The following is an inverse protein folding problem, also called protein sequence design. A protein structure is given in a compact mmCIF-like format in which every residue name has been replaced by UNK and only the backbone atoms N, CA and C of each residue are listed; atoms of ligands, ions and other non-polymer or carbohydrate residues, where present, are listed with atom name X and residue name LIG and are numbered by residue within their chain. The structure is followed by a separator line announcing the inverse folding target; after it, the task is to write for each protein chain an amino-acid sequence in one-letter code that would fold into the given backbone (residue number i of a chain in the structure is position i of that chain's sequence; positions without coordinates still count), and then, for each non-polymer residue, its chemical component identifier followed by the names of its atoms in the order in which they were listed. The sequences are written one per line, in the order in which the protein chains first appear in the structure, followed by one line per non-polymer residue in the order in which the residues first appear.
data_IF_227809221389
#
_entry.id   IF_227809221389
#
_cell.length_a   1.000
_cell.length_b   1.000
_cell.length_c   1.000
_cell.angle_alpha   90.00
_cell.angle_beta   90.00
_cell.angle_gamma   90.00
#
_symmetry.space_group_name_H-M   'P 1'
#
loop_
_entity.id
_entity.type
_entity.pdbx_description
1 polymer ?
#
# COMPACT_ATOMS: atom_id res chain seq x y z
N UNK A 1 30.89 7.64 8.37
CA UNK A 1 31.47 6.36 8.25
C UNK A 1 30.45 5.89 9.13
N UNK A 2 29.18 5.51 8.67
CA UNK A 2 28.22 4.36 9.03
C UNK A 2 28.25 3.19 8.25
N UNK A 3 28.64 2.49 9.19
CA UNK A 3 29.58 0.83 9.01
C UNK A 3 28.31 -0.01 8.24
N UNK A 4 27.94 -0.13 6.86
CA UNK A 4 27.03 -1.27 6.11
C UNK A 4 27.21 -2.68 7.01
N UNK A 5 26.21 -2.56 8.54
CA UNK A 5 26.20 -4.01 8.71
C UNK A 5 25.29 -4.65 7.55
N UNK A 6 25.68 -5.70 6.92
CA UNK A 6 25.44 -6.87 6.40
C UNK A 6 24.51 -8.22 7.30
N UNK A 7 23.39 -7.47 7.97
CA UNK A 7 22.11 -8.14 8.47
C UNK A 7 21.52 -8.92 7.66
N UNK A 8 22.09 -10.40 7.51
CA UNK A 8 21.50 -11.24 6.79
C UNK A 8 19.57 -11.29 7.26
N UNK A 9 19.21 -11.34 5.98
CA UNK A 9 17.09 -10.96 6.29
C UNK A 9 16.92 -12.70 6.88
N UNK A 10 17.20 -13.01 7.58
CA UNK A 10 16.41 -14.09 8.67
C UNK A 10 15.50 -13.90 9.41
N UNK A 11 14.91 -14.91 9.43
CA UNK A 11 13.65 -15.01 10.68
C UNK A 11 14.61 -14.09 11.98
N UNK A 12 13.50 -13.25 12.60
CA UNK A 12 14.02 -13.22 14.68
C UNK A 12 14.56 -14.43 15.00
N UNK A 13 15.75 -14.43 15.52
CA UNK A 13 16.13 -16.16 16.47
C UNK A 13 15.27 -15.48 17.33
N UNK A 14 14.53 -16.29 18.65
CA UNK A 14 13.99 -16.53 19.84
C UNK A 14 15.49 -16.19 20.56
N UNK A 15 15.02 -15.11 21.70
CA UNK A 15 15.92 -15.02 22.45
C UNK A 15 15.98 -16.45 23.52
N UNK A 16 17.37 -16.18 24.54
CA UNK A 16 18.02 -17.49 25.52
C UNK A 16 16.33 -17.77 26.32
N UNK A 17 15.31 -17.22 26.16
CA UNK A 17 14.38 -17.04 27.59
C UNK A 17 13.26 -17.72 27.20
N UNK A 18 13.49 -18.03 24.99
CA UNK A 18 12.34 -18.51 24.41
C UNK A 18 10.91 -17.22 23.76
N UNK A 19 11.90 -16.21 24.54
CA UNK A 19 10.91 -14.64 24.16
C UNK A 19 11.11 -14.14 22.59
N UNK A 20 10.61 -13.49 22.09
CA UNK A 20 11.21 -12.74 20.60
C UNK A 20 11.11 -11.12 20.91
N UNK A 21 12.54 -10.87 20.28
CA UNK A 21 12.54 -9.10 20.44
C UNK A 21 12.10 -8.82 19.57
N UNK A 22 10.88 -7.90 20.65
CA UNK A 22 9.72 -6.98 20.89
C UNK A 22 9.79 -5.97 19.14
N UNK A 23 9.09 -5.90 18.52
CA UNK A 23 9.49 -4.81 17.84
C UNK A 23 8.41 -3.75 18.12
N UNK A 24 8.82 -2.13 19.38
CA UNK A 24 8.44 -1.12 19.49
C UNK A 24 8.14 -0.25 18.49
N UNK A 25 7.26 0.37 18.15
CA UNK A 25 6.58 1.36 17.20
C UNK A 25 6.39 3.22 18.07
N UNK A 26 6.83 4.41 17.58
CA UNK A 26 6.31 5.31 18.31
C UNK A 26 5.55 5.81 18.23
N UNK A 27 4.41 5.85 19.48
CA UNK A 27 2.85 6.63 18.80
C UNK A 27 3.29 8.23 19.15
N UNK A 28 4.56 8.92 19.59
CA UNK A 28 4.27 9.99 19.28
C UNK A 28 6.16 10.85 19.66
N UNK A 29 6.26 11.90 19.59
CA UNK A 29 7.68 12.13 19.59
C UNK A 29 8.40 12.68 20.57
N UNK A 30 7.52 12.21 21.55
CA UNK A 30 7.79 12.42 23.35
C UNK A 30 8.81 11.23 24.00
N UNK A 31 8.85 9.98 22.94
CA UNK A 31 9.38 8.48 23.19
C UNK A 31 8.49 7.63 24.06
N UNK A 32 7.03 7.47 23.67
CA UNK A 32 6.44 6.69 23.96
C UNK A 32 6.41 5.78 22.74
N UNK A 33 5.84 4.55 23.16
CA UNK A 33 6.22 3.46 22.26
C UNK A 33 4.75 2.29 22.64
N UNK A 34 4.46 1.55 21.18
CA UNK A 34 3.66 0.36 21.31
C UNK A 34 4.08 -0.66 20.74
N UNK A 35 4.18 -1.80 21.50
CA UNK A 35 4.76 -2.93 21.16
C UNK A 35 3.73 -3.64 19.75
N UNK A 36 4.52 -4.22 18.79
CA UNK A 36 3.55 -4.76 17.80
C UNK A 36 3.36 -5.72 18.31
N UNK A 37 1.96 -6.98 18.36
CA UNK A 37 1.50 -7.93 19.11
C UNK A 37 2.61 -9.07 18.38
N UNK A 38 3.11 -10.22 19.44
CA UNK A 38 3.96 -11.01 19.00
C UNK A 38 3.40 -12.44 18.19
N UNK A 39 2.26 -12.05 17.93
CA UNK A 39 1.65 -12.81 16.73
C UNK A 39 2.14 -12.53 15.43
N UNK A 40 2.08 -11.23 14.96
CA UNK A 40 2.90 -10.67 13.87
C UNK A 40 4.16 -10.35 14.25
N UNK A 41 4.62 -9.89 15.15
CA UNK A 41 6.22 -9.25 15.17
C UNK A 41 7.45 -10.94 14.97
N UNK A 42 7.09 -12.28 15.90
CA UNK A 42 7.57 -13.36 15.40
C UNK A 42 8.00 -13.25 14.25
N UNK A 43 6.87 -13.54 13.12
CA UNK A 43 7.41 -13.41 11.94
C UNK A 43 7.95 -12.91 10.57
N UNK A 44 7.95 -11.65 11.39
CA UNK A 44 7.97 -10.48 10.68
C UNK A 44 9.65 -10.48 10.14
N UNK A 45 10.42 -10.74 9.11
CA UNK A 45 11.57 -10.65 8.66
C UNK A 45 12.17 -9.22 9.07
N UNK A 46 13.39 -8.66 9.05
CA UNK A 46 14.53 -7.47 8.99
C UNK A 46 13.46 -6.50 8.01
N UNK A 47 13.63 -6.57 7.09
CA UNK A 47 13.14 -5.46 6.10
C UNK A 47 11.44 -5.06 6.57
N UNK A 48 11.05 -6.35 6.83
CA UNK A 48 9.64 -5.90 6.85
C UNK A 48 9.33 -5.93 8.33
N UNK A 49 9.94 -5.57 9.63
CA UNK A 49 9.76 -4.97 10.60
C UNK A 49 9.96 -3.26 10.09
N UNK A 50 11.03 -2.61 9.19
CA UNK A 50 11.46 -1.52 9.07
C UNK A 50 10.32 -1.03 8.18
N UNK A 51 9.19 -1.78 7.27
CA UNK A 51 8.17 -1.45 6.75
C UNK A 51 6.97 -1.17 7.80
N UNK A 52 6.74 -1.57 8.50
CA UNK A 52 5.87 -1.89 9.47
C UNK A 52 6.13 -0.61 10.83
N UNK A 53 7.08 -0.13 10.82
CA UNK A 53 7.79 0.94 11.72
C UNK A 53 7.31 2.01 10.83
N UNK A 54 8.02 2.41 9.68
CA UNK A 54 7.96 3.27 8.54
C UNK A 54 6.16 3.52 8.15
N UNK A 55 5.34 2.54 7.76
CA UNK A 55 4.15 3.16 7.73
C UNK A 55 3.50 3.26 8.70
N UNK A 56 3.68 2.44 10.13
CA UNK A 56 3.11 3.24 11.43
C UNK A 56 3.54 4.69 11.91
N UNK A 57 4.73 4.99 11.61
CA UNK A 57 4.61 6.75 11.98
C UNK A 57 4.07 7.55 10.47
N UNK A 58 4.64 6.94 9.52
CA UNK A 58 3.48 7.73 8.20
C UNK A 58 1.87 7.72 8.75
N UNK A 59 1.58 6.75 9.28
CA UNK A 59 -0.20 7.06 9.08
C UNK A 59 -0.38 7.17 10.55
N UNK A 60 0.76 7.65 11.69
CA UNK A 60 0.57 8.77 12.69
C UNK A 60 0.96 10.23 12.30
N UNK A 61 1.46 10.71 11.32
CA UNK A 61 1.99 11.70 11.40
C UNK A 61 3.13 11.88 11.93
N UNK A 62 3.91 10.98 11.97
CA UNK A 62 5.31 11.16 12.83
C UNK A 62 6.45 11.16 11.59
N UNK A 63 6.12 11.50 9.96
CA UNK A 63 7.27 11.22 9.17
C UNK A 63 7.85 12.38 9.37
N UNK A 64 9.01 12.61 8.81
CA UNK A 64 10.09 13.33 8.91
C UNK A 64 9.63 14.01 7.31
N UNK A 65 9.16 15.05 7.49
CA UNK A 65 8.96 15.84 6.30
C UNK A 65 9.76 17.12 5.88
N UNK A 66 10.64 17.65 4.58
CA UNK A 66 11.40 18.51 4.31
C UNK A 66 11.02 20.09 5.22
N UNK A 67 11.02 21.10 5.52
CA UNK A 67 11.30 22.13 5.88
C UNK A 67 10.41 23.11 5.09
N UNK A 68 10.06 23.36 3.93
CA UNK A 68 10.46 23.90 3.22
C UNK A 68 8.40 23.43 2.86
N UNK A 69 8.25 22.32 2.98
CA UNK A 69 6.40 21.43 3.01
C UNK A 69 5.96 21.74 4.01
N UNK A 70 6.93 21.53 5.54
CA UNK A 70 6.67 21.68 6.38
C UNK A 70 5.81 23.54 7.23
N UNK A 71 6.50 24.52 6.50
CA UNK A 71 6.18 25.36 6.66
C UNK A 71 4.48 26.09 6.05
N UNK A 72 4.52 25.42 4.71
CA UNK A 72 3.30 25.69 3.86
C UNK A 72 2.15 25.26 4.76
N UNK A 73 2.65 23.45 4.86
CA UNK A 73 1.41 22.23 5.41
C UNK A 73 1.57 21.84 6.40
N UNK A 74 0.74 21.69 7.17
CA UNK A 74 0.41 20.93 8.55
C UNK A 74 0.86 19.71 8.39
N UNK A 75 2.13 19.25 8.03
CA UNK A 75 2.35 17.86 7.98
C UNK A 75 2.11 16.77 8.88
N UNK A 76 1.50 17.01 10.25
CA UNK A 76 0.97 16.21 11.27
C UNK A 76 -0.04 15.44 10.83
N UNK A 77 -0.86 16.55 9.74
CA UNK A 77 -2.21 15.68 9.11
C UNK A 77 -2.09 15.07 8.11
N UNK A 78 -0.55 14.94 7.44
CA UNK A 78 -0.19 13.79 6.48
C UNK A 78 -0.31 12.38 6.73
N UNK A 79 -1.41 11.67 6.92
CA UNK A 79 -0.83 10.41 7.21
C UNK A 79 -1.46 9.49 6.54
N UNK A 80 -0.53 9.75 5.42
CA UNK A 80 -0.75 8.56 3.87
C UNK A 80 0.53 8.03 4.02
N UNK A 81 0.64 6.88 3.48
CA UNK A 81 1.37 6.21 3.06
C UNK A 81 1.68 5.52 2.02
N UNK A 82 2.59 4.84 0.85
CA UNK A 82 2.77 4.11 -0.04
C UNK A 82 4.12 3.08 0.01
N UNK A 83 3.24 1.94 0.35
CA UNK A 83 4.41 0.78 -0.03
C UNK A 83 5.03 0.39 -1.28
N UNK A 84 6.09 1.16 -1.81
CA UNK A 84 6.14 0.03 -2.96
C UNK A 84 7.12 -1.10 -3.44
N UNK A 85 7.25 -1.87 -2.56
CA UNK A 85 8.20 -2.66 -2.32
C UNK A 85 8.07 -3.82 -3.87
N UNK A 86 8.39 -4.26 -4.03
CA UNK A 86 9.05 -5.69 -5.36
C UNK A 86 7.42 -6.89 -4.74
N UNK A 87 7.22 -7.17 -5.84
CA UNK A 87 6.41 -8.39 -5.41
C UNK A 87 7.11 -9.65 -4.80
N UNK A 88 6.59 -10.04 -3.60
CA UNK A 88 6.89 -10.81 -3.39
C UNK A 88 7.51 -10.53 -1.38
N UNK A 89 8.10 -9.38 -1.45
CA UNK A 89 8.43 -9.24 0.10
C UNK A 89 7.31 -9.05 1.10
N UNK A 90 6.20 -9.17 0.84
CA UNK A 90 5.27 -10.02 1.82
C UNK A 90 4.79 -8.14 2.24
N UNK A 91 4.40 -7.33 1.64
CA UNK A 91 3.55 -6.28 2.12
C UNK A 91 2.36 -6.31 2.67
N UNK A 92 1.27 -7.43 2.04
CA UNK A 92 0.35 -7.98 2.62
C UNK A 92 0.32 -8.01 4.21
N UNK A 93 1.20 -8.96 4.72
CA UNK A 93 2.00 -9.07 5.69
C UNK A 93 2.19 -8.16 7.34
N UNK A 94 3.14 -7.02 6.69
CA UNK A 94 3.29 -5.42 7.07
C UNK A 94 1.89 -5.24 7.23
N UNK A 95 1.32 -4.56 6.57
CA UNK A 95 -0.39 -4.06 6.39
C UNK A 95 -1.42 -4.84 7.46
N UNK A 96 -0.88 -5.91 7.41
CA UNK A 96 -1.39 -6.49 8.46
C UNK A 96 -1.19 -6.15 9.84
N UNK A 97 0.02 -6.39 10.27
CA UNK A 97 0.91 -6.29 11.45
C UNK A 97 0.50 -4.47 11.84
N UNK A 98 0.54 -3.84 10.58
CA UNK A 98 0.43 -2.10 11.29
C UNK A 98 -1.41 -2.13 11.91
N UNK A 99 -2.09 -2.12 10.51
CA UNK A 99 -3.67 -2.48 11.22
C UNK A 99 -3.73 -3.12 12.24
N UNK A 100 -3.22 -4.49 12.70
CA UNK A 100 -3.33 -5.14 14.09
C UNK A 100 -3.11 -4.24 15.14
N UNK A 101 -1.84 -3.62 15.11
CA UNK A 101 -1.13 -3.20 16.02
C UNK A 101 -2.06 -1.42 16.60
N UNK A 102 -2.36 -0.82 15.22
CA UNK A 102 -3.48 0.33 15.51
C UNK A 102 -5.33 0.00 16.10
N UNK A 103 -5.45 -1.04 15.64
CA UNK A 103 -6.45 -1.67 16.00
C UNK A 103 -6.29 -1.53 17.82
N UNK A 104 -5.18 -2.57 18.73
CA UNK A 104 -5.15 -2.95 19.49
C UNK A 104 -4.74 -1.61 20.56
N UNK A 105 -4.06 -0.47 19.96
CA UNK A 105 -3.12 0.81 20.59
C UNK A 105 -4.44 1.16 21.03
N UNK A 106 -5.47 1.81 20.09
CA UNK A 106 -6.53 2.53 20.00
C UNK A 106 -7.86 2.05 20.97
N UNK A 107 -7.79 0.64 21.07
CA UNK A 107 -9.46 -0.20 21.60
C UNK A 107 -9.99 0.45 22.26
N UNK A 108 -8.76 0.43 23.75
CA UNK A 108 -9.55 2.05 24.59
C UNK A 108 -10.22 2.95 24.66
N UNK A 109 -9.52 3.89 23.67
CA UNK A 109 -10.23 4.88 23.78
C UNK A 109 -11.98 5.22 23.16
N UNK A 110 -12.91 4.33 23.34
CA UNK A 110 -14.26 4.14 22.95
C UNK A 110 -14.71 4.65 21.98
N UNK A 111 -13.71 4.86 20.94
CA UNK A 111 -13.86 5.35 19.23
C UNK A 111 -13.99 4.19 18.49
N UNK A 112 -14.66 4.05 17.68
CA UNK A 112 -15.09 2.91 16.97
C UNK A 112 -13.76 2.88 15.61
N UNK A 113 -12.67 2.71 15.72
CA UNK A 113 -11.83 2.44 14.66
C UNK A 113 -12.25 1.57 13.49
N UNK A 114 -12.74 2.08 12.77
CA UNK A 114 -13.05 0.95 11.44
C UNK A 114 -12.52 1.60 10.35
N UNK A 115 -12.06 -0.01 10.28
CA UNK A 115 -10.83 -0.35 8.93
C UNK A 115 -11.83 -1.29 7.78
N UNK A 116 -11.67 0.41 6.61
CA UNK A 116 -11.55 -0.67 4.97
C UNK A 116 -10.22 -1.08 4.15
N UNK A 117 -10.40 -2.66 4.10
CA UNK A 117 -9.60 -2.49 3.20
C UNK A 117 -9.78 -3.15 2.15
N UNK A 118 -9.30 -2.74 0.90
CA UNK A 118 -9.72 -2.41 -0.84
C UNK A 118 -8.43 -4.07 -1.16
N UNK A 119 -9.52 -4.81 -1.94
CA UNK A 119 -8.75 -6.12 -2.26
C UNK A 119 -9.53 -6.18 -3.95
N UNK A 120 -8.58 -6.95 -4.71
CA UNK A 120 -8.92 -7.20 -6.05
C UNK A 120 -10.23 -8.34 -6.31
N UNK A 121 -11.29 -8.31 -6.74
CA UNK A 121 -11.97 -9.50 -7.03
C UNK A 121 -11.17 -9.83 -8.66
N UNK A 122 -10.45 -10.77 -8.19
CA UNK A 122 -10.09 -11.68 -9.97
C UNK A 122 -11.26 -12.83 -10.09
N UNK A 123 -11.96 -12.24 -11.00
CA UNK A 123 -12.86 -13.06 -11.41
C UNK A 123 -12.32 -14.29 -12.37
N UNK A 124 -12.31 -15.35 -12.42
CA UNK A 124 -11.97 -16.76 -13.11
C UNK A 124 -10.71 -17.29 -12.80
N UNK A 125 -9.53 -17.14 -12.39
CA UNK A 125 -8.24 -18.04 -12.34
C UNK A 125 -7.49 -18.35 -11.01
N UNK A 126 -7.30 -17.04 -9.97
CA UNK A 126 -6.71 -16.89 -9.07
C UNK A 126 -7.58 -16.80 -8.27
N UNK A 127 -8.51 -17.56 -7.21
CA UNK A 127 -9.37 -16.85 -5.65
C UNK A 127 -8.06 -16.76 -4.85
N UNK A 128 -6.77 -16.99 -4.87
CA UNK A 128 -5.37 -16.40 -3.86
C UNK A 128 -5.44 -16.31 -3.13
N UNK A 129 -5.92 -14.42 -3.33
CA UNK A 129 -5.37 -13.71 -2.19
C UNK A 129 -6.55 -12.98 -1.56
N UNK A 130 -7.93 -13.12 -2.04
CA UNK A 130 -8.72 -12.83 -0.80
C UNK A 130 -8.82 -13.91 -0.06
N UNK A 131 -8.84 -14.90 -0.63
CA UNK A 131 -8.57 -16.10 0.49
C UNK A 131 -7.62 -16.38 1.68
N UNK A 132 -6.08 -16.19 0.98
CA UNK A 132 -5.04 -15.55 1.76
C UNK A 132 -5.42 -14.82 2.69
N UNK A 133 -5.93 -13.70 2.84
CA UNK A 133 -6.10 -12.77 3.66
C UNK A 133 -7.18 -12.96 4.56
N UNK A 134 -8.35 -14.02 3.85
CA UNK A 134 -9.89 -13.73 4.83
C UNK A 134 -9.28 -15.62 5.37
N UNK A 135 -8.18 -16.23 5.20
CA UNK A 135 -7.24 -17.13 5.93
C UNK A 135 -6.28 -16.95 6.63
N UNK A 136 -5.58 -15.98 6.58
CA UNK A 136 -4.75 -15.44 7.58
C UNK A 136 -5.60 -14.28 8.96
N UNK A 137 -6.91 -14.20 8.31
CA UNK A 137 -7.72 -13.26 9.43
C UNK A 137 -8.60 -14.66 10.33
N UNK A 138 -9.42 -15.40 9.62
CA UNK A 138 -10.52 -15.93 10.18
C UNK A 138 -9.82 -17.56 10.52
N UNK A 139 -9.09 -18.03 10.96
CA UNK A 139 -8.36 -19.31 11.03
C UNK A 139 -9.54 -20.04 11.30
N UNK A 140 -9.37 -21.09 10.49
CA UNK A 140 -10.27 -22.57 10.42
C UNK A 140 -8.66 -23.10 10.49
N UNK A 141 -9.35 -23.88 12.02
CA UNK A 141 -8.35 -25.19 12.27
C UNK A 141 -8.13 -26.14 11.10
N UNK A 142 -7.03 -26.32 11.24
CA UNK A 142 -6.17 -27.58 9.88
C UNK A 142 -5.64 -27.62 9.27
N UNK A 143 -4.87 -25.63 8.93
CA UNK A 143 -3.78 -26.14 7.94
C UNK A 143 -2.74 -25.32 8.99
N UNK A 144 -1.60 -25.23 9.33
CA UNK A 144 -0.46 -24.68 9.77
C UNK A 144 -0.23 -23.20 9.70
N UNK A 145 -0.13 -22.50 10.90
CA UNK A 145 0.32 -21.43 11.35
C UNK A 145 -0.31 -19.81 10.70
N UNK A 146 -1.40 -19.84 10.46
CA UNK A 146 -1.93 -18.95 9.88
C UNK A 146 -2.04 -17.51 11.24
N UNK A 147 -1.67 -16.22 10.71
CA UNK A 147 -1.26 -15.40 11.35
C UNK A 147 -1.82 -14.94 12.71
N UNK A 148 -3.35 -14.66 12.66
CA UNK A 148 -3.74 -13.81 13.84
C UNK A 148 -5.21 -14.58 14.33
N UNK A 149 -4.89 -15.99 13.95
CA UNK A 149 -5.71 -16.94 14.22
C UNK A 149 -7.29 -17.00 14.93
N UNK A 150 -7.48 -15.95 14.06
CA UNK A 150 -9.38 -15.85 14.25
C UNK A 150 -9.75 -14.66 15.40
N UNK A 151 -8.23 -13.94 16.00
CA UNK A 151 -8.12 -12.80 16.86
C UNK A 151 -8.83 -11.59 16.12
N UNK A 152 -8.73 -11.47 14.78
CA UNK A 152 -9.60 -10.48 14.05
C UNK A 152 -11.05 -10.47 13.48
N UNK A 153 -11.99 -10.17 14.30
CA UNK A 153 -12.97 -10.53 13.63
C UNK A 153 -13.51 -9.26 12.56
N UNK A 154 -13.69 -10.30 11.29
CA UNK A 154 -13.93 -8.81 9.86
C UNK A 154 -15.05 -9.63 8.75
N UNK A 155 -15.33 -8.62 8.37
CA UNK A 155 -16.73 -8.60 7.45
C UNK A 155 -16.57 -8.78 6.33
N UNK A 156 -16.10 -9.71 5.23
CA UNK A 156 -15.74 -9.69 3.66
C UNK A 156 -16.83 -9.93 2.68
N UNK A 157 -17.00 -8.78 1.79
CA UNK A 157 -18.24 -8.52 0.73
C UNK A 157 -17.27 -8.89 -0.49
N UNK A 158 -17.46 -10.50 -0.78
CA UNK A 158 -17.54 -11.30 -1.77
C UNK A 158 -18.94 -11.72 -2.65
N UNK A 159 -19.45 -11.44 -3.49
CA UNK A 159 -20.69 -12.01 -3.56
C UNK A 159 -20.80 -11.47 -4.92
N UNK A 160 -21.38 -12.13 -5.82
CA UNK A 160 -21.64 -11.82 -7.26
C UNK A 160 -23.32 -11.37 -7.38
N UNK A 161 -24.03 -11.43 -6.12
CA UNK A 161 -25.39 -11.05 -6.11
C UNK A 161 -25.62 -9.83 -5.25
N UNK A 162 -25.99 -8.56 -5.70
CA UNK A 162 -25.84 -6.78 -5.57
C UNK A 162 -26.93 -7.37 -4.43
N UNK A 163 -27.51 -7.60 -4.06
CA UNK A 163 -28.65 -7.20 -2.76
C UNK A 163 -27.73 -8.09 -1.58
N UNK A 164 -27.23 -9.11 -1.60
CA UNK A 164 -26.13 -9.76 -0.73
C UNK A 164 -25.17 -8.57 -0.30
N UNK A 165 -24.65 -8.14 -1.72
CA UNK A 165 -23.48 -7.03 -1.06
C UNK A 165 -23.91 -5.79 -0.33
N UNK A 166 -25.36 -5.61 -0.53
CA UNK A 166 -25.97 -4.75 0.20
C UNK A 166 -26.48 -4.85 1.54
N UNK A 167 -26.71 -6.14 1.53
CA UNK A 167 -27.53 -6.29 2.59
C UNK A 167 -26.07 -6.90 4.27
N UNK A 168 -24.78 -7.36 3.45
CA UNK A 168 -23.24 -7.14 3.95
C UNK A 168 -22.81 -6.20 4.95
N UNK A 169 -23.24 -5.19 3.36
CA UNK A 169 -22.58 -3.70 3.84
C UNK A 169 -23.69 -2.80 4.99
N UNK A 170 -24.67 -3.28 5.18
CA UNK A 170 -25.83 -2.63 5.89
C UNK A 170 -25.61 -3.17 7.44
N UNK A 171 -25.16 -4.68 7.15
CA UNK A 171 -25.00 -5.01 8.33
C UNK A 171 -23.75 -4.57 8.92
N UNK A 172 -23.04 -4.44 8.53
CA UNK A 172 -21.56 -3.98 8.66
C UNK A 172 -21.71 -2.83 9.97
N UNK A 173 -22.75 -2.08 9.51
CA UNK A 173 -22.94 -0.80 10.37
C UNK A 173 -23.57 -1.13 11.60
N UNK A 174 -24.12 -2.15 11.73
CA UNK A 174 -24.76 -2.69 12.87
C UNK A 174 -24.02 -3.95 13.51
N UNK A 175 -23.18 -4.57 13.21
CA UNK A 175 -22.09 -5.22 13.33
C UNK A 175 -20.96 -4.58 14.45
N UNK A 176 -21.08 -4.55 15.79
CA UNK A 176 -20.17 -4.40 16.88
C UNK A 176 -19.28 -5.14 17.42
N UNK A 177 -18.74 -6.29 16.44
CA UNK A 177 -17.84 -6.74 16.50
C UNK A 177 -16.72 -7.03 15.59
N UNK A 178 -17.45 -6.69 14.18
CA UNK A 178 -16.21 -6.74 13.21
C UNK A 178 -15.89 -5.55 13.17
N UNK A 179 -14.60 -5.14 13.21
CA UNK A 179 -13.83 -4.22 12.99
C UNK A 179 -13.43 -3.77 11.56
N UNK A 180 -13.36 -4.75 11.11
CA UNK A 180 -12.54 -4.42 9.59
C UNK A 180 -13.55 -5.26 8.40
N UNK A 181 -13.44 -4.45 7.35
CA UNK A 181 -14.44 -4.13 6.51
C UNK A 181 -13.55 -5.17 4.74
N UNK A 182 -13.68 -5.95 4.55
CA UNK A 182 -12.89 -6.42 3.50
C UNK A 182 -13.59 -6.14 2.04
N UNK A 183 -13.41 -5.71 0.75
CA UNK A 183 -14.29 -5.00 0.01
C UNK A 183 -13.46 -4.96 -1.43
N UNK A 184 -14.11 -5.17 -2.45
CA UNK A 184 -13.38 -5.26 -3.45
C UNK A 184 -13.51 -3.42 -4.45
N UNK A 185 -12.17 -3.37 -4.95
CA UNK A 185 -12.70 -1.93 -5.86
C UNK A 185 -14.16 -1.35 -6.46
N UNK A 186 -14.25 -2.55 -7.65
CA UNK A 186 -15.79 -2.82 -7.77
C UNK A 186 -16.87 -2.38 -6.62
N UNK A 187 -16.56 -2.60 -5.81
CA UNK A 187 -17.98 -2.52 -4.99
C UNK A 187 -18.35 -1.34 -3.97
N UNK A 188 -16.85 -1.10 -4.17
CA UNK A 188 -16.83 0.61 -3.08
C UNK A 188 -17.23 1.29 -4.50
N UNK A 189 -16.88 1.45 -5.96
CA UNK A 189 -17.27 2.36 -6.89
C UNK A 189 -18.66 2.02 -6.84
N UNK A 190 -19.23 0.88 -6.93
CA UNK A 190 -20.83 0.43 -7.31
C UNK A 190 -21.59 1.17 -5.82
N UNK A 191 -20.96 1.33 -4.74
CA UNK A 191 -22.01 1.05 -3.59
C UNK A 191 -21.14 2.48 -2.40
N UNK A 192 -20.39 3.69 -3.16
CA UNK A 192 -20.27 4.33 -3.20
C UNK A 192 -21.15 5.46 -2.15
N UNK A 193 -22.31 5.58 -2.48
CA UNK A 193 -22.85 6.25 -1.56
C UNK A 193 -23.38 5.77 -0.29
N UNK A 194 -23.57 4.93 -0.10
CA UNK A 194 -24.01 4.24 1.17
C UNK A 194 -22.77 3.83 1.83
N UNK A 195 -21.66 3.21 1.28
CA UNK A 195 -20.61 3.60 2.24
C UNK A 195 -20.12 4.73 2.66
N UNK A 196 -19.82 5.63 2.24
CA UNK A 196 -19.59 6.80 2.53
C UNK A 196 -20.63 7.43 3.15
N UNK A 197 -21.96 7.69 3.21
CA UNK A 197 -22.94 8.11 4.18
C UNK A 197 -23.28 7.03 5.69
N UNK A 198 -23.30 6.10 5.18
CA UNK A 198 -23.49 4.74 6.14
C UNK A 198 -22.55 4.81 7.50
N UNK A 199 -20.70 4.61 6.75
CA UNK A 199 -20.16 4.31 7.03
C UNK A 199 -18.63 5.23 7.63
N UNK A 200 -18.26 5.18 8.83
CA UNK A 200 -16.98 6.02 9.12
C UNK A 200 -15.31 4.92 8.71
N UNK A 201 -14.30 5.35 7.67
CA UNK A 201 -13.10 4.36 8.65
C UNK A 201 -11.98 5.72 8.34
N UNK A 202 -11.77 4.75 9.84
CA UNK A 202 -10.15 5.62 10.36
C UNK A 202 -8.92 5.07 9.25
N UNK A 203 -9.02 4.42 8.43
CA UNK A 203 -8.16 3.89 7.66
C UNK A 203 -8.17 3.09 6.27
N UNK A 204 -8.04 3.69 5.54
CA UNK A 204 -8.06 2.67 4.01
C UNK A 204 -6.67 1.86 3.33
N UNK A 205 -7.03 0.91 3.52
CA UNK A 205 -5.86 -0.14 2.85
C UNK A 205 -6.07 -0.52 1.51
N UNK A 206 -5.15 -0.16 0.49
CA UNK A 206 -5.49 -0.09 -0.63
C UNK A 206 -4.33 -1.20 -1.43
N UNK A 207 -4.94 -2.66 -1.76
CA UNK A 207 -3.95 -3.66 -2.38
C UNK A 207 -3.44 -3.25 -3.83
N UNK A 208 -2.58 -3.55 -4.34
CA UNK A 208 -2.19 -3.49 -5.72
C UNK A 208 -3.14 -1.44 -6.11
N UNK A 209 -2.40 -0.59 -5.78
CA UNK A 209 -2.54 0.45 -5.98
C UNK A 209 -2.44 1.52 -7.23
N UNK A 210 -1.45 0.36 -8.04
CA UNK A 210 -1.69 0.44 -9.45
C UNK A 210 -2.47 0.67 -10.38
N UNK A 211 -3.72 0.07 -9.95
CA UNK A 211 -5.25 -0.04 -10.35
C UNK A 211 -5.45 1.73 -10.23
N UNK A 212 -5.35 2.12 -9.59
CA UNK A 212 -5.75 3.71 -9.04
C UNK A 212 -5.37 4.62 -9.66
N UNK A 213 -3.93 4.30 -10.61
CA UNK A 213 -3.30 5.20 -11.67
C UNK A 213 -4.39 6.12 -12.68
N UNK A 214 -5.29 5.32 -12.86
CA UNK A 214 -6.19 6.00 -13.82
C UNK A 214 -7.39 7.06 -13.21
N UNK A 215 -7.47 8.17 -13.28
CA UNK A 215 -8.75 8.96 -13.04
C UNK A 215 -9.66 8.60 -14.13
N UNK A 216 -9.86 8.44 -14.60
CA UNK A 216 -10.95 7.32 -15.46
C UNK A 216 -11.73 6.59 -15.60
N UNK A 217 -11.40 6.10 -14.32
CA UNK A 217 -12.05 4.62 -13.93
C UNK A 217 -12.89 5.05 -12.66
N UNK A 218 -12.86 6.49 -12.44
CA UNK A 218 -13.60 6.67 -11.10
C UNK A 218 -13.77 6.27 -9.97
N UNK A 219 -12.63 5.21 -9.48
CA UNK A 219 -12.28 4.77 -8.56
C UNK A 219 -11.35 5.23 -7.92
N UNK A 220 -10.42 5.62 -8.39
CA UNK A 220 -9.72 6.93 -7.53
C UNK A 220 -10.25 8.00 -7.08
N UNK A 221 -11.14 8.70 -7.86
CA UNK A 221 -12.21 9.36 -7.11
C UNK A 221 -12.98 9.29 -5.98
N UNK A 222 -13.36 7.75 -6.41
CA UNK A 222 -14.66 7.28 -5.22
C UNK A 222 -13.59 6.64 -4.00
N UNK A 223 -12.94 6.17 -3.69
CA UNK A 223 -11.88 6.23 -2.90
C UNK A 223 -11.23 7.69 -2.39
N UNK A 224 -10.63 8.92 -3.32
CA UNK A 224 -10.16 9.96 -3.12
C UNK A 224 -11.67 10.38 -2.16
N UNK A 225 -13.12 10.94 -2.31
CA UNK A 225 -13.88 11.30 -1.71
C UNK A 225 -14.50 10.71 -0.40
N UNK A 226 -13.78 9.20 0.31
CA UNK A 226 -14.38 8.70 1.46
C UNK A 226 -13.07 9.48 1.86
N UNK A 227 -14.06 10.17 3.14
CA UNK A 227 -13.73 10.59 4.58
C UNK A 227 -12.76 9.63 4.98
N UNK A 228 -11.37 9.86 5.18
CA UNK A 228 -10.59 8.78 5.81
C UNK A 228 -9.28 9.82 5.53
N UNK A 229 -9.23 9.66 6.98
CA UNK A 229 -7.60 10.55 7.60
C UNK A 229 -6.42 9.63 6.95
N UNK A 230 -6.14 8.26 7.44
CA UNK A 230 -5.47 7.21 7.44
C UNK A 230 -5.13 6.46 6.06
N UNK A 231 -4.04 6.90 5.25
CA UNK A 231 -4.36 5.95 3.68
C UNK A 231 -3.04 5.41 3.34
N UNK A 232 -3.28 3.60 3.81
CA UNK A 232 -1.97 2.78 2.95
C UNK A 232 -2.13 2.50 1.82
N UNK A 233 -1.54 2.53 0.85
CA UNK A 233 -1.36 2.17 -0.62
C UNK A 233 -0.14 1.38 -0.71
N UNK A 234 -0.36 -0.38 -1.17
CA UNK A 234 0.43 -1.06 -1.26
C UNK A 234 0.09 -1.16 -2.52
N UNK A 235 1.81 -1.41 -3.89
CA UNK A 235 1.73 -1.75 -4.68
C UNK A 235 3.60 -2.55 -5.22
N UNK A 236 3.30 -3.40 -5.65
CA UNK A 236 4.26 -4.07 -6.11
C UNK A 236 5.10 -3.51 -7.70
N UNK A 237 4.57 -2.83 -8.14
CA UNK A 237 4.71 -2.39 -9.84
C UNK A 237 5.60 -0.81 -9.28
N UNK A 238 6.62 -0.67 -9.93
CA UNK A 238 7.37 0.68 -9.67
C UNK A 238 6.00 1.75 -10.26
N UNK A 239 5.83 2.58 -9.74
CA UNK A 239 5.48 3.66 -10.08
C UNK A 239 6.01 4.31 -11.58
N UNK A 240 5.94 3.81 -12.67
CA UNK A 240 6.19 3.58 -13.99
C UNK A 240 6.82 5.09 -15.15
N UNK A 241 7.32 5.58 -13.50
CA UNK A 241 7.90 7.17 -14.41
C UNK A 241 7.67 8.05 -15.11
N UNK A 242 5.78 8.04 -14.58
CA UNK A 242 4.75 8.99 -15.15
C UNK A 242 4.91 9.71 -13.97
N UNK A 243 5.27 10.83 -14.12
CA UNK A 243 4.80 11.89 -12.95
C UNK A 243 3.25 12.22 -12.76
N UNK A 244 2.06 11.74 -13.65
CA UNK A 244 0.74 11.96 -13.26
C UNK A 244 0.31 11.19 -12.63
N UNK A 245 1.02 9.90 -12.91
CA UNK A 245 0.26 8.43 -12.18
C UNK A 245 0.82 8.77 -10.51
N UNK A 246 2.27 9.34 -10.41
CA UNK A 246 2.64 9.24 -9.17
C UNK A 246 1.86 10.56 -8.30
N UNK A 247 1.35 11.59 -9.00
CA UNK A 247 0.40 12.67 -8.27
C UNK A 247 -0.54 12.57 -8.00
N UNK A 248 -1.37 11.74 -8.90
CA UNK A 248 -2.42 10.59 -8.42
C UNK A 248 -2.88 9.95 -7.03
N UNK A 249 -1.79 9.11 -6.87
CA UNK A 249 -1.38 8.35 -6.18
C UNK A 249 -1.15 9.39 -4.79
N UNK A 250 -0.08 9.86 -4.83
CA UNK A 250 0.18 11.10 -3.67
C UNK A 250 -0.93 11.78 -3.44
N UNK A 251 -1.52 12.22 -3.83
CA UNK A 251 -3.23 13.23 -3.63
C UNK A 251 -3.69 11.79 -3.38
N UNK A 252 -4.14 10.73 -3.49
CA UNK A 252 -4.80 9.84 -2.90
C UNK A 252 -3.71 9.32 -1.15
N UNK A 253 -2.89 9.17 -1.19
CA UNK A 253 -2.17 9.23 0.17
C UNK A 253 -2.48 10.21 0.86
N UNK A 254 -2.01 11.40 0.14
CA UNK A 254 -2.04 12.25 1.19
C UNK A 254 -2.34 13.55 0.66
N UNK A 255 -3.73 13.87 0.53
CA UNK A 255 -4.30 15.10 -0.20
C UNK A 255 -3.80 16.58 0.62
N UNK A 256 -3.90 16.75 1.77
CA UNK A 256 -2.86 17.96 2.42
C UNK A 256 -1.74 18.88 1.87
N UNK A 257 -0.73 17.36 1.08
CA UNK A 257 0.52 17.85 0.58
C UNK A 257 0.23 18.03 -1.11
N UNK A 258 -0.30 17.21 -1.61
CA UNK A 258 -0.66 16.98 -2.67
C UNK A 258 -2.02 17.39 -3.04
N UNK A 259 -2.70 19.04 -3.32
CA UNK A 259 -3.20 19.49 -3.56
C UNK A 259 -3.17 19.56 -5.46
N UNK A 260 -4.43 19.09 -6.21
CA UNK A 260 -4.26 18.99 -7.80
C UNK A 260 -4.00 20.46 -8.33
N UNK A 261 -4.07 21.51 -7.67
CA UNK A 261 -3.51 22.40 -9.01
C UNK A 261 -2.27 23.20 -8.15
N UNK A 262 -2.42 23.35 -7.48
CA UNK A 262 -1.08 24.02 -6.91
C UNK A 262 0.12 23.13 -6.67
N UNK A 263 0.28 21.60 -6.88
CA UNK A 263 1.16 21.08 -6.75
C UNK A 263 1.74 20.38 -8.27
N UNK A 264 0.90 20.56 -9.13
CA UNK A 264 0.89 20.21 -10.44
C UNK A 264 1.72 21.29 -10.88
N UNK A 265 1.27 23.08 -10.93
CA UNK A 265 2.47 24.29 -11.39
C UNK A 265 3.82 24.09 -10.61
N UNK A 266 3.66 23.69 -9.64
CA UNK A 266 4.69 24.29 -8.04
C UNK A 266 6.11 23.28 -8.77
N UNK A 267 5.62 21.76 -9.72
CA UNK A 267 6.50 20.26 -9.53
C UNK A 267 6.41 19.56 -10.92
N UNK A 268 4.99 19.52 -11.47
CA UNK A 268 4.77 19.02 -12.82
C UNK A 268 5.16 19.73 -13.53
N UNK A 269 4.52 21.02 -13.97
CA UNK A 269 4.87 21.90 -14.86
C UNK A 269 6.44 22.53 -15.41
N UNK A 270 6.90 22.70 -14.21
CA UNK A 270 8.81 22.89 -14.19
C UNK A 270 9.57 21.69 -14.22
N UNK A 271 8.87 20.39 -14.08
CA UNK A 271 9.98 19.15 -14.45
C UNK A 271 9.69 18.56 -15.86
N UNK A 272 8.70 18.77 -16.24
CA UNK A 272 8.11 18.34 -17.41
C UNK A 272 8.94 19.52 -18.65
N UNK A 273 9.00 20.71 -18.25
CA UNK A 273 9.42 21.81 -19.07
C UNK A 273 11.04 21.74 -19.06
N UNK A 274 11.84 21.42 -18.13
CA UNK A 274 13.16 21.03 -18.13
C UNK A 274 13.51 19.04 -18.61
N UNK A 275 12.50 18.69 -19.04
CA UNK A 275 12.30 17.48 -20.08
C UNK A 275 12.38 17.62 -21.55
N UNK A 276 11.71 18.55 -22.14
CA UNK A 276 11.81 18.80 -23.32
C UNK A 276 13.08 18.96 -23.90
N UNK A 277 13.41 18.40 -25.05
CA UNK A 277 14.51 18.54 -25.54
C UNK A 277 14.60 20.15 -26.34
N UNK A 278 14.23 21.02 -25.95
CA UNK A 278 14.48 22.54 -26.39
C UNK A 278 14.91 23.22 -25.01
N UNK A 279 14.57 23.16 -24.08
CA UNK A 279 14.74 23.14 -23.27
C UNK A 279 16.15 24.15 -22.43
N UNK A 280 15.91 25.35 -22.19
CA UNK A 280 17.33 26.21 -21.72
C UNK A 280 17.83 25.78 -20.43
N UNK A 281 19.34 25.71 -20.02
CA UNK A 281 19.93 25.28 -19.67
C UNK A 281 19.30 25.65 -18.49
N UNK A 282 18.72 26.88 -18.21
CA UNK A 282 18.55 27.65 -16.80
C UNK A 282 17.10 26.81 -16.63
N UNK A 283 16.14 26.04 -17.53
CA UNK A 283 14.95 25.59 -17.28
C UNK A 283 15.41 23.76 -16.98
N UNK A 284 16.49 23.30 -17.43
CA UNK A 284 17.00 21.80 -17.03
C UNK A 284 17.60 21.84 -15.38
N UNK A 285 18.49 23.01 -15.00
CA UNK A 285 18.85 23.13 -13.82
C UNK A 285 17.65 23.08 -12.69
N UNK A 286 16.25 24.26 -13.22
CA UNK A 286 15.38 24.30 -12.40
C UNK A 286 14.80 22.80 -12.28
N UNK A 287 14.17 22.48 -12.98
CA UNK A 287 13.62 20.93 -12.87
C UNK A 287 14.50 19.94 -12.03
N UNK A 288 15.90 19.97 -12.27
CA UNK A 288 16.69 19.04 -11.64
C UNK A 288 16.59 18.98 -9.68
N UNK A 289 16.31 20.62 -9.40
CA UNK A 289 15.78 20.96 -8.17
C UNK A 289 14.91 20.87 -7.59
N UNK A 290 13.66 21.09 -8.67
CA UNK A 290 12.38 20.85 -8.25
C UNK A 290 12.40 18.97 -8.12
N UNK A 291 13.13 18.55 -9.12
CA UNK A 291 12.84 16.71 -8.49
C UNK A 291 13.66 16.66 -7.50
N UNK A 292 14.57 16.75 -7.43
CA UNK A 292 15.26 16.52 -5.98
C UNK A 292 14.40 16.88 -4.75
N UNK A 293 13.62 17.82 -4.72
CA UNK A 293 13.05 18.66 -3.87
C UNK A 293 11.89 17.85 -3.41
N UNK A 294 10.55 17.12 -4.64
CA UNK A 294 9.94 15.92 -4.96
C UNK A 294 10.20 14.64 -4.42
N UNK A 295 12.32 14.82 -4.53
CA UNK A 295 12.48 13.16 -3.97
C UNK A 295 12.39 12.98 -2.72
N UNK A 296 12.77 14.50 -1.96
CA UNK A 296 13.31 14.58 -0.70
C UNK A 296 11.45 14.37 0.00
N UNK A 297 10.40 15.11 -0.65
CA UNK A 297 8.78 14.42 0.21
C UNK A 297 8.25 13.11 0.17
N UNK A 298 8.78 12.59 -1.17
CA UNK A 298 8.62 11.45 -1.58
C UNK A 298 8.72 10.08 -0.74
N UNK A 299 10.42 10.31 -0.38
CA UNK A 299 10.98 9.56 0.56
C UNK A 299 10.65 9.44 2.39
N UNK A 300 9.50 10.66 2.38
CA UNK A 300 9.18 10.84 3.88
C UNK A 300 7.20 9.74 4.08
N UNK A 301 7.21 9.46 2.74
CA UNK A 301 5.43 8.73 3.08
C UNK A 301 5.75 7.44 1.98
N UNK A 302 6.87 7.32 1.36
CA UNK A 302 6.75 6.33 0.18
C UNK A 302 8.15 5.38 0.27
N UNK A 303 7.99 4.14 0.50
CA UNK A 303 9.26 2.98 0.69
C UNK A 303 9.32 2.29 -0.16
N UNK A 304 10.27 2.20 -0.76
CA UNK A 304 10.03 1.13 -1.76
C UNK A 304 11.48 0.67 -1.65
N UNK A 305 11.57 -0.76 -1.78
CA UNK A 305 12.84 -1.99 -1.69
C UNK A 305 12.86 -3.11 -2.52
N UNK A 306 14.18 -3.29 -3.46
CA UNK A 306 13.94 -4.39 -4.27
C UNK A 306 14.33 -5.95 -3.55
N UNK A 307 13.29 -6.82 -4.69
CA UNK A 307 13.99 -8.34 -4.14
C UNK A 307 15.54 -8.47 -4.14
N UNK A 308 16.48 -7.89 -4.46
CA UNK A 308 17.80 -8.22 -4.62
C UNK A 308 17.80 -8.20 -2.63
N UNK A 309 16.73 -8.04 -1.81
CA UNK A 309 17.35 -7.72 0.02
C UNK A 309 17.00 -9.78 -0.28
N UNK A 310 16.33 -10.40 -1.00
CA UNK A 310 15.75 -11.73 -1.20
C UNK A 310 16.76 -12.56 -1.21
N UNK A 311 17.46 -12.28 -2.43
CA UNK A 311 18.61 -13.26 -2.92
C UNK A 311 19.63 -14.26 -1.51
N UNK A 312 19.82 -13.54 -0.52
CA UNK A 312 20.47 -13.75 0.21
C UNK A 312 19.36 -14.67 1.03
N UNK A 313 18.57 -14.92 1.35
CA UNK A 313 17.51 -16.13 2.19
C UNK A 313 16.84 -17.27 0.93
N UNK A 314 16.67 -16.52 -0.01
CA UNK A 314 15.78 -17.55 -0.94
C UNK A 314 16.81 -18.18 -2.10
N UNK A 315 16.31 -19.57 -2.82
CA UNK A 315 17.57 -19.81 -3.57
C UNK A 315 17.56 -19.37 -4.88
N UNK A 316 18.62 -19.16 -5.74
CA UNK A 316 18.48 -18.37 -6.69
C UNK A 316 17.53 -18.40 -8.17
N UNK A 317 16.91 -17.18 -8.51
CA UNK A 317 16.03 -17.16 -9.42
C UNK A 317 16.20 -17.56 -11.04
N UNK A 318 16.32 -18.81 -11.42
CA UNK A 318 16.60 -19.06 -12.84
C UNK A 318 15.44 -18.44 -13.36
N UNK A 319 15.95 -17.54 -14.38
CA UNK A 319 15.10 -17.26 -15.64
C UNK A 319 15.49 -17.59 -16.71
N UNK A 320 14.87 -18.53 -17.54
CA UNK A 320 14.74 -18.89 -18.22
C UNK A 320 14.00 -18.23 -19.55
N UNK A 321 14.49 -17.07 -20.54
CA UNK A 321 14.26 -17.17 -21.82
C UNK A 321 14.06 -17.59 -22.53
N UNK A 322 12.76 -19.16 -23.31
CA UNK A 322 12.70 -19.53 -24.62
C UNK A 322 12.03 -18.71 -25.61
N UNK A 323 13.34 -18.10 -26.22
CA UNK A 323 12.84 -17.37 -27.80
C UNK A 323 12.20 -19.03 -28.40
N UNK A 324 11.05 -19.41 -28.73
CA UNK A 324 10.36 -20.06 -29.61
C UNK A 324 10.55 -19.70 -31.20
N UNK A 325 11.20 -19.99 -32.17
CA UNK A 325 10.96 -20.06 -33.59
C UNK A 325 9.24 -19.81 -33.94
N UNK A 326 9.41 -18.95 -34.84
CA UNK A 326 7.88 -18.53 -35.22
C UNK A 326 7.68 -19.83 -36.05
N UNK A 327 7.15 -20.65 -35.77
CA UNK A 327 6.45 -22.29 -36.85
C UNK A 327 6.41 -21.38 -38.50
N UNK A 328 6.39 -21.73 -38.79
CA UNK A 328 6.32 -21.46 -40.42
C UNK A 328 5.14 -21.36 -40.80
N UNK A 329 3.71 -21.96 -40.22
CA UNK A 329 2.44 -21.71 -40.17
C UNK A 329 2.38 -20.20 -40.09
N UNK A 330 2.89 -19.79 -38.76
CA UNK A 330 2.44 -18.39 -38.51
C UNK A 330 2.93 -17.24 -39.35
N UNK A 331 4.56 -17.81 -40.12
CA UNK A 331 4.95 -16.98 -40.81
C UNK A 331 3.56 -16.48 -41.72
N UNK A 332 3.43 -17.60 -42.43
CA UNK A 332 2.40 -17.49 -43.17
C UNK A 332 1.04 -16.34 -43.40
N UNK A 333 0.52 -16.95 -42.27
CA UNK A 333 -0.53 -16.19 -42.33
C UNK A 333 -0.45 -14.60 -41.63
N UNK A 334 0.93 -14.47 -40.89
CA UNK A 334 1.03 -13.09 -40.44
C UNK A 334 1.86 -11.92 -41.91
N UNK A 335 2.58 -12.45 -42.59
CA UNK A 335 2.58 -12.23 -43.88
C UNK A 335 1.42 -12.22 -45.02
N UNK A 336 0.63 -12.91 -44.66
CA UNK A 336 -0.98 -13.09 -45.62
C UNK A 336 -1.38 -11.53 -44.59
N UNK A 337 -1.36 -11.07 -43.86
CA UNK A 337 -1.69 -9.85 -42.90
C UNK A 337 -1.16 -8.85 -43.33
N UNK A 338 -0.29 -8.87 -43.44
CA UNK A 338 0.86 -7.58 -43.93
C UNK A 338 0.68 -6.99 -45.14
N UNK A 339 -0.05 -8.21 -45.98
CA UNK A 339 -0.07 -8.10 -47.44
C UNK A 339 -1.27 -7.52 -47.72
N UNK A 340 -2.59 -7.75 -46.77
CA UNK A 340 -3.43 -7.50 -47.16
C UNK A 340 -4.01 -6.15 -46.80
N UNK A 341 -3.17 -4.85 -47.08
CA UNK A 341 -3.61 -3.56 -47.03
C UNK A 341 -3.38 -2.98 -48.46
#
# INVERSE_FOLDING_TARGET
MLGTVDTCDEKPTPLSDGSYNPLNLPIDREGHYVPVPEVCARVLRPHQREGVAFMFACLLGLSDYPKEVAEIVDTTKANGCILADDMGLGKTLQSIAVMWTLLQSFDGQNKRCTFIRLWLHMVGVYKVGMHGVIMSLSGREGSGDKWLKGACRHTAVNDGVRSKVLAKLEGFKYDRVSKVLIVSYEAVRMHLKLIKNKLKFDLIIADEAHRLKNSESGISSAIASMDCRKRLLLTGTPLQNDLNEFFILGALANPVIFTDDKSRKNYVNPILAGINPDATDKEITFAKDKLSTLAKITNAFVLRRSNVLLRTVLPDKVVAVSTLPQQLLFTATAVQLLTAT
#
